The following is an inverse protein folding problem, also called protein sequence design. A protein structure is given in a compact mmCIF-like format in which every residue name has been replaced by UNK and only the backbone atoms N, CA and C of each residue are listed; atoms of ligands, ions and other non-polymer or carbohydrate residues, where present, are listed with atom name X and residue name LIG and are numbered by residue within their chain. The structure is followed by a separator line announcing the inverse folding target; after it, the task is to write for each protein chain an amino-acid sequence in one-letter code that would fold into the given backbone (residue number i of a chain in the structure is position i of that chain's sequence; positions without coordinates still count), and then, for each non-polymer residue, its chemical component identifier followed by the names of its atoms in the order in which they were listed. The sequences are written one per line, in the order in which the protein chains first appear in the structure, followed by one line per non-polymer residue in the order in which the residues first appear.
data_IF_335160599333
#
_entry.id   IF_335160599333
#
_cell.length_a   1.000
_cell.length_b   1.000
_cell.length_c   1.000
_cell.angle_alpha   90.00
_cell.angle_beta   90.00
_cell.angle_gamma   90.00
#
_symmetry.space_group_name_H-M   'P 1'
#
loop_
_entity.id
_entity.type
_entity.pdbx_description
1 polymer ?
#
# COMPACT_ATOMS: atom_id res chain seq x y z
N UNK A 1 -63.83 53.63 -2.41
CA UNK A 1 -63.53 53.04 -1.25
C UNK A 1 -63.86 51.78 -1.41
N UNK A 2 -63.41 50.72 -1.39
CA UNK A 2 -62.09 50.09 -1.28
C UNK A 2 -61.80 48.75 -1.91
N UNK A 3 -60.64 48.21 -2.35
CA UNK A 3 -60.79 46.96 -3.54
C UNK A 3 -60.77 45.56 -3.04
N UNK A 4 -60.44 44.59 -4.01
CA UNK A 4 -60.86 43.47 -4.48
C UNK A 4 -60.05 42.11 -2.84
N UNK A 5 -60.71 41.06 -2.74
CA UNK A 5 -59.35 39.98 -2.44
C UNK A 5 -60.17 38.76 -3.57
N UNK A 6 -59.33 38.32 -4.62
CA UNK A 6 -59.57 37.27 -5.26
C UNK A 6 -59.09 35.78 -4.47
N UNK A 7 -59.77 34.58 -4.49
CA UNK A 7 -59.38 33.57 -3.43
C UNK A 7 -58.24 33.04 -5.06
N UNK A 8 -56.77 32.86 -4.97
CA UNK A 8 -56.25 31.83 -5.40
C UNK A 8 -55.94 30.31 -4.32
N UNK A 9 -56.03 29.47 -4.89
CA UNK A 9 -56.13 28.42 -4.55
C UNK A 9 -54.41 27.93 -4.80
N UNK A 10 -53.53 27.82 -3.96
CA UNK A 10 -52.00 27.27 -4.32
C UNK A 10 -52.30 25.64 -4.04
N UNK A 11 -52.28 24.71 -4.60
CA UNK A 11 -51.99 23.69 -4.58
C UNK A 11 -50.35 23.72 -4.48
N UNK A 12 -49.84 22.74 -3.34
CA UNK A 12 -49.23 22.44 -2.73
C UNK A 12 -48.77 21.17 -3.32
N UNK A 13 -47.89 20.80 -4.71
CA UNK A 13 -47.26 19.63 -4.73
C UNK A 13 -46.27 19.03 -4.04
N UNK A 14 -46.91 18.35 -3.86
CA UNK A 14 -45.80 17.49 -2.45
C UNK A 14 -44.83 16.80 -3.70
N UNK A 15 -43.36 17.16 -4.03
CA UNK A 15 -42.44 16.63 -4.36
C UNK A 15 -42.02 15.45 -3.83
N UNK A 16 -42.28 13.94 -4.08
CA UNK A 16 -42.03 13.12 -3.58
C UNK A 16 -40.65 12.89 -4.33
N UNK A 17 -39.42 13.50 -4.01
CA UNK A 17 -37.96 13.50 -4.46
C UNK A 17 -37.89 12.05 -3.96
N UNK A 18 -37.95 11.09 -5.37
CA UNK A 18 -37.45 9.74 -5.03
C UNK A 18 -36.17 9.68 -5.09
N UNK A 19 -35.46 9.34 -4.17
CA UNK A 19 -33.85 9.05 -3.84
C UNK A 19 -33.81 8.24 -5.11
N UNK A 20 -32.85 8.92 -6.37
CA UNK A 20 -32.22 7.88 -7.28
C UNK A 20 -31.31 7.15 -6.49
N UNK A 21 -31.63 5.45 -6.84
CA UNK A 21 -30.69 4.98 -6.50
C UNK A 21 -29.32 4.71 -6.37
N UNK A 22 -28.86 5.58 -6.56
CA UNK A 22 -26.94 6.07 -6.51
C UNK A 22 -26.90 6.24 -5.75
N UNK A 23 -27.24 6.30 -4.37
CA UNK A 23 -27.02 6.76 -3.01
C UNK A 23 -25.87 6.24 -2.20
N UNK A 24 -25.82 4.72 -2.72
CA UNK A 24 -24.56 3.81 -2.66
C UNK A 24 -23.52 3.05 -3.64
N UNK A 25 -23.20 4.65 -4.13
CA UNK A 25 -21.54 3.89 -4.78
C UNK A 25 -21.01 3.23 -3.67
N UNK A 26 -20.74 1.86 -3.88
CA UNK A 26 -19.46 1.76 -2.43
C UNK A 26 -18.47 2.37 -3.10
N UNK A 27 -18.23 3.25 -1.84
CA UNK A 27 -16.91 3.72 -1.84
C UNK A 27 -15.92 2.45 -1.13
N UNK A 28 -15.68 1.61 -2.00
CA UNK A 28 -14.29 0.84 -1.12
C UNK A 28 -13.61 1.88 -1.29
N UNK A 29 -12.69 2.46 0.05
CA UNK A 29 -11.70 3.12 -0.92
C UNK A 29 -10.30 2.21 -1.48
N UNK A 30 -9.72 2.01 -2.09
CA UNK A 30 -8.95 1.58 -3.04
C UNK A 30 -7.65 0.99 -1.85
N UNK A 31 -7.34 0.25 -1.35
CA UNK A 31 -6.05 -0.16 -0.50
C UNK A 31 -5.28 0.19 -0.71
N UNK A 32 -4.60 0.35 -1.48
CA UNK A 32 -3.33 1.33 -2.21
C UNK A 32 -4.09 2.51 -2.65
N UNK A 33 -3.60 3.46 -2.30
CA UNK A 33 -3.34 4.82 -2.57
C UNK A 33 -2.14 5.25 -2.81
N UNK A 34 -1.82 6.49 -3.62
CA UNK A 34 -0.51 7.35 -4.20
C UNK A 34 -0.56 8.37 -2.78
N UNK A 35 0.42 8.56 -2.97
CA UNK A 35 1.36 9.54 -1.68
C UNK A 35 2.40 9.93 -2.08
N UNK A 36 2.54 11.08 -0.92
CA UNK A 36 3.88 11.70 -1.29
C UNK A 36 4.59 12.01 -2.16
N UNK A 37 3.74 13.33 -3.53
CA UNK A 37 3.56 13.47 -4.70
C UNK A 37 3.92 11.71 -5.67
N UNK A 38 2.84 11.24 -5.60
CA UNK A 38 3.27 9.72 -6.29
C UNK A 38 4.21 9.01 -6.07
N UNK A 39 5.45 8.94 -5.44
CA UNK A 39 6.37 8.05 -5.00
C UNK A 39 6.19 7.45 -4.13
N UNK A 40 5.26 7.17 -3.20
CA UNK A 40 4.97 6.30 -2.32
C UNK A 40 3.65 5.84 -2.53
N UNK A 41 3.09 4.46 -1.34
CA UNK A 41 1.80 4.29 -1.75
C UNK A 41 1.51 3.64 -0.21
N UNK A 42 0.58 4.60 0.32
CA UNK A 42 -0.11 4.00 1.46
C UNK A 42 -1.38 2.93 1.47
N UNK A 43 -0.69 1.62 2.30
CA UNK A 43 -1.62 0.47 2.31
C UNK A 43 -2.51 0.73 3.58
N UNK A 44 -3.79 1.12 3.50
CA UNK A 44 -4.89 1.42 4.46
C UNK A 44 -5.21 0.43 4.77
N UNK A 45 -4.90 -0.89 4.75
CA UNK A 45 -5.41 -1.84 5.31
C UNK A 45 -4.29 -1.91 6.64
N UNK A 46 -3.36 -1.61 6.88
CA UNK A 46 -2.21 -1.12 7.56
C UNK A 46 -1.47 -0.17 7.94
N UNK A 47 -1.90 1.00 7.45
CA UNK A 47 -1.05 1.75 7.51
C UNK A 47 0.25 2.52 7.61
N UNK A 48 0.80 1.30 6.91
CA UNK A 48 2.42 1.30 5.88
C UNK A 48 1.87 2.33 4.63
N UNK A 49 3.24 2.89 5.04
CA UNK A 49 3.73 3.85 3.18
C UNK A 49 4.69 2.91 2.94
N UNK A 50 4.25 2.83 1.77
CA UNK A 50 5.57 1.63 0.61
C UNK A 50 6.33 2.59 -0.31
N UNK A 51 7.35 2.06 -0.40
CA UNK A 51 8.03 3.16 -1.67
C UNK A 51 7.00 2.68 -2.71
N UNK A 52 6.91 3.69 -3.89
CA UNK A 52 6.43 2.73 -5.13
C UNK A 52 6.56 2.02 -5.85
N UNK A 53 8.09 2.34 -5.75
CA UNK A 53 9.40 1.64 -6.67
C UNK A 53 10.03 0.63 -5.56
N UNK A 54 10.40 -0.57 -5.50
CA UNK A 54 11.32 -0.82 -4.73
C UNK A 54 12.61 -0.16 -5.26
N UNK A 55 13.56 -0.87 -4.38
CA UNK A 55 14.82 -0.05 -4.51
C UNK A 55 15.74 -1.02 -5.84
N UNK A 56 16.59 -0.07 -7.25
CA UNK A 56 16.95 -1.15 -8.05
C UNK A 56 18.14 -2.04 -7.81
N UNK A 57 18.67 -1.23 -6.58
CA UNK A 57 20.29 -1.91 -6.15
C UNK A 57 20.12 -3.57 -5.84
N UNK A 58 20.85 -4.52 -5.75
CA UNK A 58 20.77 -5.66 -5.39
C UNK A 58 22.18 -5.71 -4.22
N UNK A 59 21.89 -6.09 -2.79
CA UNK A 59 22.91 -6.09 -1.93
C UNK A 59 22.73 -7.11 -0.68
N UNK A 60 24.31 -6.82 -0.60
CA UNK A 60 24.15 -8.37 1.35
C UNK A 60 22.95 -7.40 1.78
N UNK A 61 22.72 -8.27 3.03
CA UNK A 61 21.28 -7.65 3.71
C UNK A 61 21.43 -6.49 4.91
N UNK A 62 22.83 -6.34 5.07
CA UNK A 62 23.44 -5.18 5.97
C UNK A 62 23.04 -3.55 5.62
N UNK A 63 23.69 -4.08 4.15
CA UNK A 63 23.88 -3.02 3.27
C UNK A 63 22.32 -2.40 2.85
N UNK A 64 21.82 -3.69 2.22
CA UNK A 64 20.23 -3.23 2.07
C UNK A 64 19.60 -2.35 2.92
N UNK A 65 19.46 -2.93 4.42
CA UNK A 65 18.67 -2.39 5.59
C UNK A 65 19.14 -1.15 5.61
N UNK A 66 20.22 -0.61 5.76
CA UNK A 66 21.11 0.69 6.23
C UNK A 66 20.59 1.54 5.20
N UNK A 67 20.67 1.22 3.54
CA UNK A 67 19.63 1.99 2.70
C UNK A 67 18.74 2.80 3.03
N UNK A 68 17.72 1.93 3.95
CA UNK A 68 16.26 2.49 3.63
C UNK A 68 16.29 3.89 4.63
N UNK A 69 17.22 3.63 5.73
CA UNK A 69 17.25 5.02 6.78
C UNK A 69 18.25 5.99 5.99
N UNK A 70 18.94 6.05 4.97
CA UNK A 70 18.86 6.98 3.88
C UNK A 70 18.30 7.86 2.84
N UNK A 71 17.19 7.13 2.55
CA UNK A 71 16.50 7.45 1.22
C UNK A 71 15.79 8.27 2.04
N UNK A 72 15.43 9.87 1.07
CA UNK A 72 14.34 10.77 1.38
C UNK A 72 13.77 10.20 0.03
N UNK A 73 11.83 10.19 -0.53
CA UNK A 73 11.23 9.73 -1.24
C UNK A 73 9.81 10.33 -1.31
N UNK A 74 9.52 10.76 -2.33
CA UNK A 74 8.42 11.68 -2.30
C UNK A 74 8.62 13.50 -0.73
N UNK A 75 9.92 13.44 -1.39
CA UNK A 75 10.37 14.19 0.16
C UNK A 75 10.47 14.24 1.22
N UNK A 76 10.23 12.89 1.58
CA UNK A 76 10.36 12.53 2.89
C UNK A 76 11.20 11.65 3.65
N UNK A 77 11.92 11.58 4.85
CA UNK A 77 12.57 10.69 5.04
C UNK A 77 12.58 9.79 6.20
N UNK A 78 12.95 8.84 7.22
CA UNK A 78 12.52 8.16 8.14
C UNK A 78 12.21 6.91 7.48
N UNK A 79 12.44 6.15 6.34
CA UNK A 79 12.55 4.83 5.85
C UNK A 79 13.22 3.99 6.54
N UNK A 80 12.73 2.42 6.60
CA UNK A 80 13.30 1.65 7.22
C UNK A 80 13.48 0.28 6.15
N UNK A 81 13.97 -0.46 6.52
CA UNK A 81 13.57 -2.11 5.95
C UNK A 81 12.44 -2.25 6.74
N UNK A 82 11.82 -3.33 5.94
CA UNK A 82 10.37 -3.97 6.70
C UNK A 82 10.55 -5.36 7.47
N UNK A 83 9.84 -5.88 8.64
CA UNK A 83 10.22 -6.92 8.79
C UNK A 83 9.39 -8.04 7.98
N UNK A 84 9.67 -9.70 7.94
CA UNK A 84 8.81 -9.99 7.17
C UNK A 84 7.37 -10.21 7.14
N UNK A 85 7.03 -9.80 8.91
CA UNK A 85 5.53 -9.22 8.85
C UNK A 85 4.77 -8.29 8.44
N UNK A 86 5.88 -7.25 8.27
CA UNK A 86 4.94 -5.95 6.92
C UNK A 86 5.17 -6.23 5.96
N UNK A 87 6.56 -6.56 5.27
CA UNK A 87 5.92 -6.95 3.81
C UNK A 87 5.37 -8.27 3.25
N UNK A 88 4.84 -9.30 4.06
CA UNK A 88 3.65 -10.09 3.80
C UNK A 88 2.72 -9.44 3.71
N UNK A 89 2.45 -8.57 4.16
CA UNK A 89 0.81 -7.83 3.90
C UNK A 89 0.50 -7.50 2.76
N UNK A 90 1.76 -7.57 1.67
CA UNK A 90 1.58 -7.27 0.62
C UNK A 90 0.88 -8.26 -0.41
N UNK A 91 1.01 -9.23 0.27
CA UNK A 91 0.98 -10.66 -0.73
C UNK A 91 -0.62 -10.52 -1.08
N UNK A 92 -0.80 -11.15 -2.18
CA UNK A 92 -1.95 -11.84 -2.44
C UNK A 92 -1.83 -13.34 -2.90
N UNK A 93 -2.49 -13.99 -2.04
CA UNK A 93 -2.29 -15.63 -2.09
C UNK A 93 -2.70 -16.01 -3.35
N UNK A 94 -3.96 -15.44 -4.05
CA UNK A 94 -4.24 -16.09 -4.77
C UNK A 94 -3.37 -15.48 -6.38
N UNK A 95 -2.41 -14.76 -6.26
CA UNK A 95 -1.77 -13.98 -7.39
C UNK A 95 -0.53 -14.83 -7.33
N UNK A 96 -0.25 -14.93 -8.48
CA UNK A 96 1.73 -15.36 -8.85
C UNK A 96 1.86 -14.46 -10.04
N UNK A 97 3.16 -14.34 -9.90
CA UNK A 97 3.99 -13.62 -10.50
C UNK A 97 4.05 -12.48 -11.08
N UNK A 98 3.55 -11.57 -10.76
CA UNK A 98 3.85 -10.95 -8.82
C UNK A 98 2.62 -11.60 -8.21
N UNK A 99 2.80 -11.81 -6.80
CA UNK A 99 1.90 -12.49 -5.79
C UNK A 99 1.58 -11.28 -4.84
N UNK A 100 0.93 -10.09 -5.80
CA UNK A 100 -0.22 -8.92 -5.39
C UNK A 100 -1.11 -8.96 -5.87
N UNK A 101 -1.80 -7.65 -4.91
CA UNK A 101 -3.57 -7.63 -5.71
C UNK A 101 -3.59 -6.59 -6.25
N UNK A 102 -4.25 -7.29 -7.68
CA UNK A 102 -4.57 -6.91 -8.65
C UNK A 102 -4.86 -5.21 -8.91
N UNK A 103 -4.10 -4.41 -9.62
CA UNK A 103 -4.82 -2.90 -9.19
C UNK A 103 -3.76 -2.37 -8.70
N UNK A 104 -2.84 -2.79 -7.98
CA UNK A 104 -1.78 -1.65 -7.52
C UNK A 104 -1.10 -1.00 -8.00
N UNK A 105 -0.65 0.20 -7.66
CA UNK A 105 -0.11 1.05 -8.16
C UNK A 105 1.20 0.90 -7.93
N UNK A 106 2.02 0.42 -6.93
CA UNK A 106 3.27 -0.03 -7.57
C UNK A 106 4.08 -0.38 -8.50
N UNK A 107 5.51 0.07 -9.14
CA UNK A 107 6.21 0.01 -9.77
C UNK A 107 7.33 -0.95 -10.15
N UNK A 108 8.16 -0.96 -11.23
CA UNK A 108 9.53 -1.57 -11.14
C UNK A 108 9.34 -3.28 -9.99
N UNK A 109 8.40 -3.49 -10.12
CA UNK A 109 7.87 -5.05 -9.06
C UNK A 109 9.04 -5.90 -9.82
N UNK A 110 9.95 -6.64 -9.38
CA UNK A 110 10.50 -7.80 -9.81
C UNK A 110 9.80 -8.77 -9.18
N UNK A 111 9.02 -10.29 -9.54
CA UNK A 111 8.66 -11.08 -9.24
C UNK A 111 10.01 -11.98 -8.84
N UNK A 112 9.92 -11.71 -7.56
CA UNK A 112 11.56 -12.51 -7.45
C UNK A 112 11.88 -12.36 -5.40
N UNK A 113 12.55 -12.27 -4.90
CA UNK A 113 12.51 -12.18 -3.22
C UNK A 113 13.35 -10.93 -3.13
N UNK A 114 12.74 -10.46 -1.89
CA UNK A 114 13.13 -9.37 -1.61
C UNK A 114 14.04 -9.85 0.12
N UNK A 115 14.86 -9.10 0.39
CA UNK A 115 15.29 -8.68 1.67
C UNK A 115 14.35 -7.94 2.84
N UNK A 116 14.36 -8.64 3.72
CA UNK A 116 13.31 -8.17 4.75
C UNK A 116 14.53 -7.80 6.13
N UNK A 117 14.07 -6.82 7.37
CA UNK A 117 15.13 -6.89 8.31
C UNK A 117 15.12 -7.51 9.33
N UNK A 118 14.61 -8.99 9.64
CA UNK A 118 14.00 -10.20 10.20
C UNK A 118 15.31 -10.95 9.82
N UNK A 119 16.21 -11.26 10.82
CA UNK A 119 17.08 -12.04 11.11
C UNK A 119 16.33 -13.66 11.18
N UNK A 120 17.42 -14.57 10.97
CA UNK A 120 16.60 -16.19 10.93
C UNK A 120 16.99 -15.95 12.69
N UNK A 121 15.89 -17.11 13.65
CA UNK A 121 15.86 -16.94 15.20
C UNK A 121 16.94 -17.26 15.14
N UNK A 122 17.69 -18.67 14.93
CA UNK A 122 19.04 -19.33 15.45
C UNK A 122 20.28 -19.40 14.35
N UNK A 123 19.92 -18.27 13.15
CA UNK A 123 21.13 -19.18 12.11
C UNK A 123 21.90 -17.29 12.13
N UNK A 124 23.06 -17.07 12.39
CA UNK A 124 22.94 -15.64 12.27
C UNK A 124 24.05 -15.34 11.27
N UNK A 125 24.03 -16.16 10.24
CA UNK A 125 24.13 -16.04 8.45
C UNK A 125 23.57 -16.01 7.76
N UNK A 126 21.78 -16.42 8.39
CA UNK A 126 20.55 -16.37 7.68
C UNK A 126 19.44 -15.40 7.85
N UNK A 127 18.89 -14.82 7.06
CA UNK A 127 17.50 -13.93 6.92
C UNK A 127 16.56 -14.69 6.34
N UNK A 128 15.01 -13.55 6.50
CA UNK A 128 13.97 -13.68 6.08
C UNK A 128 13.56 -12.90 4.67
N UNK A 129 13.04 -13.71 3.81
CA UNK A 129 12.56 -12.59 2.72
C UNK A 129 11.41 -13.13 2.19
N UNK A 130 11.03 -12.24 1.41
CA UNK A 130 9.53 -12.49 0.55
C UNK A 130 9.70 -12.85 -1.06
N UNK A 131 9.12 -13.60 -1.28
CA UNK A 131 9.33 -14.16 -2.82
C UNK A 131 7.43 -13.42 -3.60
N UNK A 132 7.98 -12.33 -4.13
CA UNK A 132 7.13 -12.41 -5.05
C UNK A 132 7.01 -13.08 -6.13
N UNK A 133 7.15 -14.05 -6.43
CA UNK A 133 6.64 -15.01 -7.17
C UNK A 133 6.20 -16.01 -6.74
N UNK A 134 6.36 -16.44 -5.75
CA UNK A 134 5.35 -17.52 -5.39
C UNK A 134 4.48 -17.31 -4.10
N UNK A 135 4.70 -15.89 -3.45
CA UNK A 135 4.21 -15.21 -1.53
C UNK A 135 4.58 -16.00 -1.15
N UNK A 136 5.74 -16.86 -0.96
CA UNK A 136 6.20 -17.47 0.29
C UNK A 136 7.12 -16.82 1.02
N UNK A 137 6.80 -16.26 2.24
CA UNK A 137 8.53 -16.19 2.89
C UNK A 137 9.11 -17.32 2.91
N UNK A 138 10.90 -16.72 2.52
CA UNK A 138 12.00 -17.82 2.53
C UNK A 138 13.27 -17.26 3.12
N UNK A 139 13.99 -18.27 3.07
CA UNK A 139 14.98 -17.95 4.19
C UNK A 139 16.45 -18.13 3.17
N UNK A 140 17.48 -17.11 3.15
CA UNK A 140 19.01 -17.44 2.71
C UNK A 140 19.96 -16.76 3.36
N UNK A 141 20.95 -16.70 2.73
CA UNK A 141 22.73 -16.61 3.80
C UNK A 141 22.18 -14.83 3.19
N UNK A 142 22.68 -14.49 4.51
CA UNK A 142 22.93 -12.56 4.19
C UNK A 142 23.78 -11.98 3.30
N UNK A 143 25.06 -13.02 2.87
CA UNK A 143 25.72 -12.81 1.70
C UNK A 143 25.56 -12.58 0.21
N UNK A 144 24.01 -12.94 0.26
CA UNK A 144 23.41 -13.30 -0.91
C UNK A 144 23.07 -11.25 -1.77
N UNK A 145 22.81 -11.25 -2.89
CA UNK A 145 22.61 -9.91 -3.29
C UNK A 145 21.08 -10.08 -3.73
N UNK A 146 20.50 -9.26 -2.74
CA UNK A 146 18.80 -9.15 -3.05
C UNK A 146 18.44 -7.37 -3.15
N UNK A 147 17.40 -7.19 -3.89
CA UNK A 147 16.85 -6.43 -3.64
C UNK A 147 15.85 -5.73 -2.10
N UNK A 148 15.78 -4.82 -2.25
CA UNK A 148 14.84 -4.37 -0.58
C UNK A 148 13.82 -3.39 -0.97
N UNK A 149 12.78 -3.74 -0.76
CA UNK A 149 11.52 -2.84 -0.35
C UNK A 149 11.36 -1.47 0.61
N UNK A 150 11.45 -0.79 0.98
CA UNK A 150 11.75 0.23 1.92
C UNK A 150 10.13 0.84 2.20
N UNK A 151 9.53 0.79 3.51
CA UNK A 151 8.61 1.07 4.22
C UNK A 151 8.94 2.24 4.96
N UNK A 152 7.59 2.95 5.78
CA UNK A 152 7.50 3.77 6.94
C UNK A 152 6.29 3.43 7.69
N UNK A 153 6.31 3.54 8.89
CA UNK A 153 5.27 3.50 9.43
C UNK A 153 5.75 2.80 11.31
N UNK A 154 5.11 2.34 11.91
CA UNK A 154 5.36 2.06 13.41
C UNK A 154 5.67 0.27 12.95
N UNK A 155 6.69 -0.80 13.29
CA UNK A 155 6.84 -2.24 12.81
C UNK A 155 5.89 -2.57 13.06
N UNK A 156 5.09 -4.07 12.65
CA UNK A 156 4.21 -4.78 13.01
C UNK A 156 4.98 -6.14 13.80
#
# INVERSE_FOLDING_TARGET
MTPAIRHSLLLLLLIVVSSPGWLLADQSESRFVLTLNDEAVLDSATGLVWEREPDYIFDAWERSIARCATKTVGGQQGWRAPSIDDIKTLVDPDQQDPALPPGHPFRNIKSGIYWTATPHPTDDIVAWQQSFLSGQAVTDQKSGMRRLWCVRGERR
#
